data_IF_197954570418
#
_entry.id   IF_197954570418
#
_cell.length_a   1.000
_cell.length_b   1.000
_cell.length_c   1.000
_cell.angle_alpha   90.00
_cell.angle_beta   90.00
_cell.angle_gamma   90.00
#
_symmetry.space_group_name_H-M   'P 1'
#
loop_
_entity.id
_entity.type
_entity.pdbx_description
1 polymer ?
#
# COMPACT_ATOMS: atom_id res chain seq x y z
N UNK A 1 7.11 13.84 23.44
CA UNK A 1 7.49 13.57 22.18
C UNK A 1 7.30 14.18 21.24
N UNK A 2 7.90 14.80 20.13
CA UNK A 2 8.48 15.92 19.49
C UNK A 2 7.23 15.89 18.30
N UNK A 3 6.99 17.15 17.74
CA UNK A 3 5.35 17.61 17.59
C UNK A 3 5.72 16.97 16.20
N UNK A 4 4.78 16.26 15.12
CA UNK A 4 4.95 15.73 13.63
C UNK A 4 4.90 17.54 13.14
N UNK A 5 5.58 17.86 11.80
CA UNK A 5 5.37 19.03 11.35
C UNK A 5 4.39 19.16 9.83
N UNK A 6 3.50 19.85 9.53
CA UNK A 6 3.23 19.39 8.19
C UNK A 6 3.83 20.61 7.63
N UNK A 7 3.76 20.03 6.47
CA UNK A 7 4.07 21.76 5.63
C UNK A 7 3.33 21.37 4.03
N UNK A 8 2.32 22.81 3.40
CA UNK A 8 2.14 22.03 1.76
C UNK A 8 3.20 22.25 1.30
N UNK A 9 2.84 21.97 0.22
CA UNK A 9 4.18 21.89 -1.30
C UNK A 9 3.15 21.65 -2.25
N UNK A 10 3.62 22.37 -3.66
CA UNK A 10 2.85 22.18 -5.05
C UNK A 10 3.49 20.75 -5.43
N UNK A 11 2.68 20.17 -6.04
CA UNK A 11 3.05 18.98 -7.12
C UNK A 11 3.08 19.27 -8.56
N UNK A 12 4.27 19.28 -9.15
CA UNK A 12 4.64 19.50 -10.64
C UNK A 12 3.77 18.60 -11.60
N UNK A 13 3.69 16.88 -10.69
CA UNK A 13 2.49 16.38 -11.46
C UNK A 13 1.90 15.27 -10.24
N UNK A 14 1.04 14.58 -10.53
CA UNK A 14 0.28 13.66 -9.85
C UNK A 14 0.64 12.04 -10.44
N UNK A 15 0.36 12.12 -11.59
CA UNK A 15 0.44 10.67 -11.88
C UNK A 15 1.82 10.80 -12.37
N UNK A 16 2.19 9.56 -11.94
CA UNK A 16 3.82 9.03 -11.99
C UNK A 16 4.07 7.72 -12.49
N UNK A 17 4.51 7.62 -13.95
CA UNK A 17 4.59 5.99 -14.56
C UNK A 17 5.79 5.58 -14.18
N UNK A 18 5.51 4.61 -14.11
CA UNK A 18 6.57 3.87 -13.80
C UNK A 18 6.81 2.05 -14.20
N UNK A 19 8.14 1.87 -14.19
CA UNK A 19 8.81 0.57 -15.31
C UNK A 19 8.81 -0.61 -14.03
N UNK A 20 8.28 -1.70 -14.76
CA UNK A 20 9.04 -2.83 -13.24
C UNK A 20 8.05 -3.63 -12.32
N UNK A 21 7.01 -2.52 -12.52
CA UNK A 21 5.62 -2.89 -11.26
C UNK A 21 4.75 -3.52 -11.91
N UNK A 22 3.66 -4.05 -11.44
CA UNK A 22 2.77 -4.85 -11.88
C UNK A 22 1.41 -3.49 -12.36
N UNK A 23 1.50 -2.34 -12.56
CA UNK A 23 1.04 -1.37 -12.76
C UNK A 23 1.45 -0.37 -13.90
N UNK A 24 0.77 0.15 -14.02
CA UNK A 24 1.74 1.44 -15.01
C UNK A 24 1.88 2.56 -14.63
N UNK A 25 0.83 3.21 -13.40
CA UNK A 25 1.19 4.20 -13.02
C UNK A 25 0.86 4.58 -11.45
N UNK A 26 1.60 5.50 -10.51
CA UNK A 26 1.32 5.39 -9.26
C UNK A 26 0.91 7.03 -9.06
N UNK A 27 0.18 6.92 -7.63
CA UNK A 27 -0.77 7.59 -7.26
C UNK A 27 -0.39 8.27 -5.46
N UNK A 28 0.34 9.07 -5.53
CA UNK A 28 0.91 9.48 -3.86
C UNK A 28 0.41 10.93 -3.50
N UNK A 29 -0.51 11.15 -2.85
CA UNK A 29 -0.97 12.67 -2.17
C UNK A 29 0.43 13.33 -1.28
N UNK A 30 0.76 12.69 -0.83
CA UNK A 30 1.90 13.11 0.50
C UNK A 30 3.08 12.52 0.53
N UNK A 31 4.20 13.37 0.93
CA UNK A 31 5.29 12.81 1.07
C UNK A 31 5.53 12.27 2.72
N UNK A 32 6.46 11.49 2.99
CA UNK A 32 6.48 10.98 3.73
C UNK A 32 5.34 10.42 4.79
N UNK A 33 5.42 9.88 6.10
CA UNK A 33 4.08 8.91 6.62
C UNK A 33 4.56 8.73 7.89
N UNK A 34 3.50 9.13 8.13
CA UNK A 34 3.37 9.06 10.23
C UNK A 34 3.26 7.67 10.59
N UNK A 35 3.31 6.80 9.97
CA UNK A 35 3.31 5.36 10.12
C UNK A 35 4.67 4.59 10.71
N UNK A 36 5.57 5.26 10.35
CA UNK A 36 6.67 5.05 10.93
C UNK A 36 7.13 3.69 10.55
N UNK A 37 6.74 2.78 9.91
CA UNK A 37 7.73 1.41 9.25
C UNK A 37 8.97 1.33 9.77
N UNK A 38 9.59 0.48 10.38
CA UNK A 38 11.66 0.69 10.62
C UNK A 38 11.54 0.00 8.83
N UNK A 39 10.47 -0.64 8.37
CA UNK A 39 11.43 -1.62 7.26
C UNK A 39 10.93 -0.72 6.02
N UNK A 40 10.35 0.50 6.05
CA UNK A 40 9.72 1.26 5.12
C UNK A 40 10.49 1.88 4.21
N UNK A 41 10.78 1.24 2.69
CA UNK A 41 11.18 0.94 1.63
C UNK A 41 11.51 2.63 0.88
N UNK A 42 10.07 3.45 1.07
CA UNK A 42 10.02 4.59 0.79
C UNK A 42 10.80 5.67 1.94
N UNK A 43 11.66 5.64 2.87
CA UNK A 43 12.57 6.45 3.22
C UNK A 43 13.75 6.21 2.31
N UNK A 44 14.34 5.32 1.65
CA UNK A 44 15.35 5.22 0.40
C UNK A 44 14.89 6.29 -0.37
N UNK A 45 13.81 6.19 -0.81
CA UNK A 45 13.59 6.95 -2.25
C UNK A 45 13.50 8.80 -1.30
N UNK A 46 12.58 9.13 -0.66
CA UNK A 46 12.92 10.23 0.27
C UNK A 46 14.15 10.71 0.39
N UNK A 47 15.51 9.75 1.09
CA UNK A 47 16.87 9.94 0.94
C UNK A 47 17.49 9.83 -0.53
N UNK A 48 17.00 9.35 -1.11
CA UNK A 48 18.10 9.11 -2.46
C UNK A 48 17.54 10.53 -3.43
N UNK A 49 16.03 10.70 -3.63
CA UNK A 49 16.00 11.58 -4.12
C UNK A 49 15.23 13.22 -3.93
N UNK A 50 15.30 13.48 -2.77
CA UNK A 50 15.02 14.71 -1.66
C UNK A 50 16.26 15.08 -0.35
N UNK A 51 16.99 14.51 -0.99
CA UNK A 51 18.39 14.94 0.18
C UNK A 51 17.99 14.58 1.63
N UNK A 52 16.99 14.00 1.97
CA UNK A 52 16.11 13.92 3.64
C UNK A 52 16.99 12.74 4.66
N UNK A 53 16.83 12.43 5.80
CA UNK A 53 17.09 11.28 6.35
C UNK A 53 16.03 10.31 6.39
N UNK A 54 16.43 9.21 6.38
CA UNK A 54 15.36 8.43 6.56
C UNK A 54 15.14 7.43 7.63
N UNK A 55 15.36 8.85 8.98
CA UNK A 55 14.73 8.48 10.18
C UNK A 55 13.45 9.20 10.04
N UNK A 56 13.63 9.90 11.83
CA UNK A 56 12.65 10.92 12.21
C UNK A 56 11.81 12.14 11.36
N UNK A 57 13.13 12.37 10.42
CA UNK A 57 12.43 13.38 9.43
C UNK A 57 11.66 12.71 8.51
N UNK A 58 11.73 11.58 7.92
CA UNK A 58 10.51 10.89 6.62
C UNK A 58 9.07 10.57 7.96
N UNK A 59 8.68 10.11 8.75
CA UNK A 59 8.40 9.88 10.15
C UNK A 59 7.07 11.30 10.53
N UNK A 60 8.11 12.75 10.68
CA UNK A 60 7.60 13.66 11.54
C UNK A 60 7.30 14.90 10.51
N UNK A 61 8.26 15.01 9.70
CA UNK A 61 8.04 15.92 8.37
C UNK A 61 6.99 15.20 7.29
N UNK A 62 5.89 15.49 7.37
CA UNK A 62 4.83 15.64 6.39
C UNK A 62 4.69 16.55 5.24
N UNK A 63 5.04 16.31 4.21
CA UNK A 63 4.52 16.98 2.86
C UNK A 63 3.24 17.12 1.93
N UNK A 64 2.30 17.99 2.35
CA UNK A 64 0.69 17.55 1.58
C UNK A 64 1.18 18.10 0.31
N UNK A 65 0.83 17.56 -0.72
CA UNK A 65 0.91 18.40 -1.95
C UNK A 65 -0.85 19.23 -2.21
N UNK A 66 -0.60 20.58 -1.78
CA UNK A 66 -1.96 20.78 -1.50
C UNK A 66 -2.40 20.91 -2.91
N UNK A 67 -2.19 21.29 -4.43
CA UNK A 67 -2.93 21.38 -5.51
C UNK A 67 -2.98 19.79 -5.78
N UNK A 68 -2.75 19.17 -5.42
CA UNK A 68 -2.92 17.68 -5.72
C UNK A 68 -3.49 16.72 -6.58
N UNK A 69 -4.87 17.08 -6.05
CA UNK A 69 -6.23 17.03 -6.83
C UNK A 69 -6.63 17.85 -7.92
N UNK A 70 -6.06 19.08 -8.11
CA UNK A 70 -6.39 19.61 -9.67
C UNK A 70 -5.33 18.97 -10.55
N UNK A 71 -4.10 18.86 -9.85
CA UNK A 71 -3.52 18.06 -10.92
C UNK A 71 -3.55 17.17 -11.55
N UNK A 72 -3.94 16.56 -10.68
CA UNK A 72 -4.50 14.32 -10.85
C UNK A 72 -5.64 15.23 -11.69
N UNK A 73 -7.01 15.76 -11.76
CA UNK A 73 -7.84 15.98 -12.62
C UNK A 73 -7.37 16.46 -13.65
N UNK A 74 -6.51 16.83 -13.53
CA UNK A 74 -6.35 17.42 -15.49
C UNK A 74 -5.28 16.71 -15.87
N UNK A 75 -4.87 15.65 -15.54
CA UNK A 75 -3.75 14.84 -16.16
C UNK A 75 -5.00 13.18 -16.46
N UNK A 76 -5.45 13.12 -15.51
CA UNK A 76 -6.39 12.04 -16.20
C UNK A 76 -7.41 12.25 -16.71
N UNK A 77 -7.88 13.19 -16.60
CA UNK A 77 -8.98 13.30 -18.00
C UNK A 77 -8.74 13.45 -19.36
N UNK A 78 -7.32 12.96 -19.65
CA UNK A 78 -6.68 13.01 -20.86
C UNK A 78 -6.41 11.61 -21.23
N UNK A 79 -7.21 10.30 -20.11
CA UNK A 79 -7.21 9.13 -20.58
C UNK A 79 -6.17 8.18 -20.39
N UNK A 80 -5.41 8.57 -19.26
CA UNK A 80 -3.75 7.60 -19.83
C UNK A 80 -4.24 5.90 -19.71
N UNK A 81 -3.57 5.15 -20.71
CA UNK A 81 -4.04 4.22 -20.65
C UNK A 81 -3.33 3.31 -19.63
N UNK A 82 -3.47 2.08 -19.15
CA UNK A 82 -3.10 1.45 -17.94
C UNK A 82 -3.90 1.70 -16.67
N UNK A 83 -3.15 0.42 -15.39
CA UNK A 83 -4.26 0.69 -14.34
C UNK A 83 -2.62 1.37 -13.29
N UNK A 84 -3.52 2.03 -12.53
CA UNK A 84 -3.61 2.55 -11.25
C UNK A 84 -3.32 2.29 -10.23
N UNK A 85 -1.97 2.40 -9.25
CA UNK A 85 -1.75 1.93 -7.70
C UNK A 85 -1.41 3.30 -7.17
N UNK A 86 -2.40 3.35 -5.47
CA UNK A 86 -2.72 4.63 -5.09
C UNK A 86 -2.07 3.80 -3.86
N UNK A 87 -0.93 4.87 -3.23
CA UNK A 87 -0.49 4.28 -1.90
C UNK A 87 0.87 3.30 -1.96
N UNK A 88 1.48 3.78 -3.32
CA UNK A 88 2.90 2.82 -3.30
C UNK A 88 4.07 3.64 -2.67
N UNK A 89 3.94 4.58 -1.96
CA UNK A 89 5.25 5.55 -1.38
C UNK A 89 4.77 5.66 -0.01
N UNK A 90 3.52 6.32 -0.31
CA UNK A 90 3.27 6.73 1.19
C UNK A 90 1.74 6.18 1.54
N UNK A 91 1.56 6.60 2.93
CA UNK A 91 0.22 5.71 3.31
C UNK A 91 -1.30 7.11 2.87
N UNK A 92 -2.07 7.02 1.91
CA UNK A 92 -2.63 7.69 1.09
C UNK A 92 -3.80 7.96 2.40
N UNK A 93 -3.95 7.36 3.33
CA UNK A 93 -5.09 7.45 4.49
C UNK A 93 -4.31 7.82 5.69
N UNK A 94 -3.19 7.84 6.24
CA UNK A 94 -2.97 8.31 7.03
C UNK A 94 -3.54 9.41 7.84
N UNK A 95 -2.77 9.79 9.31
CA UNK A 95 -3.99 10.74 9.73
C UNK A 95 -4.47 12.22 8.98
N UNK A 96 -3.17 12.77 8.40
CA UNK A 96 -3.20 13.63 7.93
C UNK A 96 -4.60 13.96 6.50
N UNK A 97 -5.22 12.47 6.15
CA UNK A 97 -6.34 12.84 5.18
C UNK A 97 -7.43 13.27 5.64
N UNK A 98 -7.92 12.77 7.28
CA UNK A 98 -8.94 13.33 7.21
C UNK A 98 -9.17 14.94 7.51
N UNK A 99 -8.33 16.25 7.00
CA UNK A 99 -8.15 17.17 6.76
C UNK A 99 -8.46 17.50 5.63
N UNK A 100 -7.38 16.96 4.77
CA UNK A 100 -7.52 17.47 3.34
C UNK A 100 -7.69 16.82 2.31
N UNK A 101 -8.29 15.83 2.97
CA UNK A 101 -9.20 14.76 1.81
C UNK A 101 -8.23 14.29 0.38
N UNK A 102 -7.26 14.47 0.36
CA UNK A 102 -6.96 14.70 -0.89
C UNK A 102 -7.08 12.84 -1.89
N UNK A 103 -6.90 11.90 -0.90
CA UNK A 103 -7.06 10.28 -1.32
C UNK A 103 -8.66 10.25 -2.08
N UNK A 104 -9.45 11.14 -1.18
CA UNK A 104 -11.04 10.92 -1.75
C UNK A 104 -10.85 11.95 -3.12
N UNK A 105 -10.71 13.20 -3.08
CA UNK A 105 -10.39 14.19 -4.21
C UNK A 105 -10.18 13.36 -5.12
N UNK A 106 -9.11 12.22 -5.31
CA UNK A 106 -8.61 11.66 -6.15
C UNK A 106 -9.24 10.40 -6.95
N UNK A 107 -10.36 10.04 -6.05
CA UNK A 107 -11.04 8.68 -6.28
C UNK A 107 -12.50 9.70 -7.07
N UNK A 108 -12.71 10.49 -6.46
CA UNK A 108 -13.66 11.40 -7.13
C UNK A 108 -13.63 12.11 -8.56
N UNK A 109 -12.40 11.99 -8.41
CA UNK A 109 -11.82 12.39 -9.95
C UNK A 109 -11.52 10.60 -11.16
N UNK A 110 -11.30 9.90 -10.44
CA UNK A 110 -11.40 8.79 -10.99
C UNK A 110 -12.77 7.89 -11.48
N UNK A 111 -13.84 8.15 -10.61
CA UNK A 111 -14.97 7.77 -10.77
C UNK A 111 -15.66 8.91 -11.69
N UNK A 112 -15.24 9.90 -12.28
CA UNK A 112 -15.14 10.21 -13.94
C UNK A 112 -14.58 10.05 -14.70
N UNK A 113 -13.51 9.86 -14.60
CA UNK A 113 -12.41 9.35 -15.02
C UNK A 113 -11.78 7.50 -15.17
N UNK A 114 -12.39 7.11 -15.51
CA UNK A 114 -12.14 5.96 -14.58
C UNK A 114 -10.72 4.82 -15.10
N UNK A 115 -9.97 4.32 -14.41
CA UNK A 115 -9.03 4.00 -14.47
C UNK A 115 -8.94 2.30 -13.53
N UNK A 116 -8.86 1.36 -14.02
CA UNK A 116 -8.23 -0.19 -12.90
C UNK A 116 -7.49 0.50 -12.09
N UNK A 117 -8.02 0.42 -10.63
CA UNK A 117 -7.53 1.00 -9.70
C UNK A 117 -6.82 -0.41 -8.53
N UNK A 118 -6.02 0.12 -8.38
CA UNK A 118 -5.61 -0.57 -6.50
C UNK A 118 -5.12 0.27 -5.76
N UNK A 119 -5.27 0.26 -4.66
CA UNK A 119 -4.95 0.96 -3.02
C UNK A 119 -4.68 -0.04 -2.21
N UNK A 120 -3.56 0.62 -1.92
CA UNK A 120 -2.28 0.17 -0.68
C UNK A 120 -2.81 0.99 0.43
N UNK A 121 -2.83 0.33 1.41
CA UNK A 121 -3.05 0.96 2.80
C UNK A 121 -2.58 0.36 4.01
N UNK A 122 -2.86 1.06 5.28
CA UNK A 122 -2.73 0.44 6.77
C UNK A 122 -3.84 1.73 7.30
N UNK A 123 -3.96 2.24 6.80
CA UNK A 123 -4.57 3.76 7.23
C UNK A 123 -6.05 3.10 7.14
N UNK A 124 -7.19 3.30 8.40
CA UNK A 124 -8.48 2.91 8.68
C UNK A 124 -9.42 3.80 8.25
N UNK A 125 -9.00 4.89 7.92
CA UNK A 125 -9.72 6.30 7.23
C UNK A 125 -10.45 5.88 6.06
N UNK A 126 -9.81 4.97 5.18
CA UNK A 126 -10.68 4.41 3.91
C UNK A 126 -12.06 4.18 4.38
N UNK A 127 -12.55 3.50 5.55
CA UNK A 127 -13.79 3.14 5.50
C UNK A 127 -14.62 4.42 5.23
N UNK A 128 -14.37 5.82 5.98
CA UNK A 128 -14.75 6.86 5.11
C UNK A 128 -15.85 6.88 3.96
N UNK A 129 -14.62 6.79 3.09
CA UNK A 129 -14.96 6.62 1.67
C UNK A 129 -15.33 5.44 0.67
N UNK A 130 -16.21 4.97 1.90
CA UNK A 130 -16.42 3.05 0.91
C UNK A 130 -17.56 3.87 -0.27
N UNK A 131 -18.75 4.80 0.09
CA UNK A 131 -19.21 5.73 -0.79
C UNK A 131 -18.92 5.87 -2.61
N UNK A 132 -17.63 6.81 -2.39
CA UNK A 132 -16.84 6.82 -3.15
C UNK A 132 -15.70 5.54 -4.39
N UNK A 133 -15.77 4.60 -3.43
CA UNK A 133 -15.19 3.70 -4.02
C UNK A 133 -16.01 2.74 -4.17
N UNK A 134 -17.40 2.34 -3.80
CA UNK A 134 -18.43 2.02 -4.51
C UNK A 134 -18.64 2.57 -5.74
N UNK A 135 -19.14 3.68 -5.88
CA UNK A 135 -19.04 4.76 -7.28
C UNK A 135 -17.75 4.22 -7.99
N UNK A 136 -16.55 4.02 -7.48
CA UNK A 136 -15.54 3.72 -8.64
C UNK A 136 -15.36 2.49 -9.33
N UNK A 137 -15.35 1.47 -8.04
CA UNK A 137 -16.02 -0.08 -8.38
C UNK A 137 -17.01 -0.31 -9.47
N UNK A 138 -18.35 0.54 -9.53
CA UNK A 138 -19.07 0.27 -10.48
C UNK A 138 -18.58 0.53 -12.09
N UNK A 139 -17.58 1.23 -12.20
CA UNK A 139 -17.21 1.55 -13.12
C UNK A 139 -15.80 0.63 -14.31
N UNK A 140 -15.34 0.25 -13.09
CA UNK A 140 -13.90 -0.50 -13.20
C UNK A 140 -13.32 -1.06 -11.73
N UNK A 141 -12.66 -2.04 -12.94
CA UNK A 141 -11.82 -2.59 -11.63
C UNK A 141 -11.01 -2.20 -10.43
N UNK A 142 -11.92 -2.62 -8.99
CA UNK A 142 -11.02 -1.73 -8.26
C UNK A 142 -10.79 -2.83 -6.61
N UNK A 143 -9.37 -3.20 -6.39
CA UNK A 143 -9.21 -3.82 -5.47
C UNK A 143 -8.18 -2.58 -4.31
N UNK A 144 -8.75 -3.22 -2.91
CA UNK A 144 -7.81 -2.13 -1.69
C UNK A 144 -7.24 -3.13 -1.15
N UNK A 145 -5.94 -3.25 -0.94
CA UNK A 145 -5.34 -4.32 -0.46
C UNK A 145 -4.35 -3.27 1.27
N UNK A 146 -5.12 -3.92 2.38
CA UNK A 146 -4.67 -3.63 3.46
C UNK A 146 -3.20 -4.78 3.83
N UNK A 147 -2.18 -3.96 4.54
CA UNK A 147 -0.92 -4.04 4.33
C UNK A 147 -1.04 -4.51 5.44
N UNK A 148 -0.85 -5.80 6.01
CA UNK A 148 -0.94 -7.06 8.00
C UNK A 148 0.32 -7.66 7.30
N UNK A 149 1.51 -7.42 7.63
CA UNK A 149 2.45 -8.06 8.19
C UNK A 149 2.36 -9.74 9.24
N UNK A 150 1.91 -8.93 10.26
CA UNK A 150 1.54 -10.32 11.14
C UNK A 150 0.34 -9.33 12.04
N UNK A 151 -0.52 -10.50 12.72
CA UNK A 151 -1.06 -10.32 13.59
C UNK A 151 -0.83 -10.16 15.30
N UNK A 152 0.60 -10.56 15.35
CA UNK A 152 1.49 -10.16 16.69
C UNK A 152 1.32 -8.79 17.05
N UNK A 153 0.68 -8.51 18.29
CA UNK A 153 1.13 -6.61 18.92
C UNK A 153 2.14 -6.79 19.17
N UNK A 154 3.14 -7.41 19.80
CA UNK A 154 4.74 -6.96 20.07
C UNK A 154 5.61 -6.45 19.03
N UNK A 155 5.31 -7.55 18.01
CA UNK A 155 5.97 -6.87 16.80
C UNK A 155 5.47 -5.99 15.59
N UNK A 156 3.85 -5.49 15.74
CA UNK A 156 3.46 -4.45 15.25
C UNK A 156 4.06 -3.37 16.24
N UNK A 157 4.04 -3.23 16.97
CA UNK A 157 4.28 -2.33 18.50
C UNK A 157 5.62 -1.79 17.84
N UNK A 158 6.89 -2.62 17.96
CA UNK A 158 7.98 -2.31 17.24
C UNK A 158 8.42 -1.97 16.22
N UNK A 159 7.50 -3.03 14.84
CA UNK A 159 7.91 -2.79 13.38
C UNK A 159 7.03 -1.49 12.74
N UNK A 160 5.60 -0.94 13.28
CA UNK A 160 5.49 -0.13 13.12
C UNK A 160 4.90 0.20 13.78
N UNK A 161 5.13 1.00 14.66
CA UNK A 161 4.49 2.11 16.17
C UNK A 161 3.79 3.07 15.64
N UNK A 162 3.56 3.64 14.59
CA UNK A 162 2.57 4.63 14.19
C UNK A 162 1.55 4.57 13.03
N UNK A 163 1.33 3.05 12.79
CA UNK A 163 -0.01 2.52 11.85
C UNK A 163 -1.00 1.65 13.26
N UNK A 164 -2.26 2.22 12.77
CA UNK A 164 -3.03 1.05 12.98
C UNK A 164 -3.25 -0.44 13.51
N UNK A 165 -3.31 -0.67 14.57
CA UNK A 165 -3.27 -2.34 14.64
C UNK A 165 -3.54 -3.23 13.50
N UNK A 166 -2.92 -4.37 13.45
CA UNK A 166 -3.52 -5.44 12.57
C UNK A 166 -4.67 -5.71 12.95
N UNK A 167 -5.55 -5.55 13.85
CA UNK A 167 -7.08 -5.78 13.77
C UNK A 167 -7.71 -4.74 13.50
N UNK A 168 -7.49 -3.39 13.83
CA UNK A 168 -7.92 -2.11 13.34
C UNK A 168 -8.16 -2.58 11.84
N UNK A 169 -7.31 -2.90 11.00
CA UNK A 169 -6.75 -2.92 9.34
C UNK A 169 -7.86 -3.75 9.55
N UNK A 170 -8.24 -5.24 9.91
CA UNK A 170 -9.13 -5.67 9.69
C UNK A 170 -10.24 -5.96 9.70
N UNK A 171 -10.70 -5.11 10.50
CA UNK A 171 -11.75 -4.49 10.90
C UNK A 171 -12.10 -3.81 10.04
N UNK A 172 -11.62 -2.61 9.15
CA UNK A 172 -11.59 -1.81 7.98
C UNK A 172 -12.01 -2.73 6.83
N UNK A 173 -10.89 -3.70 6.69
CA UNK A 173 -11.20 -4.34 5.28
C UNK A 173 -13.01 -5.15 5.76
N UNK A 174 -13.25 -5.92 6.42
CA UNK A 174 -14.48 -6.69 7.03
C UNK A 174 -15.60 -5.49 6.59
N UNK A 175 -15.46 -4.07 6.97
CA UNK A 175 -16.33 -3.30 6.46
C UNK A 175 -16.35 -2.49 5.36
N UNK A 176 -15.46 -2.49 4.26
CA UNK A 176 -15.07 -2.97 3.37
C UNK A 176 -15.83 -3.77 2.12
N UNK A 177 -15.60 -5.20 2.76
CA UNK A 177 -16.03 -6.35 2.26
C UNK A 177 -18.17 -6.06 3.02
N UNK A 178 -18.33 -5.99 3.99
CA UNK A 178 -20.01 -5.74 3.92
C UNK A 178 -20.64 -5.10 3.08
N UNK A 179 -19.43 -3.80 2.42
CA UNK A 179 -20.08 -3.07 1.34
C UNK A 179 -20.22 -3.45 0.01
N UNK A 180 -19.67 -4.75 0.11
CA UNK A 180 -19.27 -5.46 -1.52
C UNK A 180 -18.36 -5.08 -2.40
N UNK A 181 -17.48 -4.46 -1.53
CA UNK A 181 -16.17 -3.92 -2.14
C UNK A 181 -14.84 -4.63 -2.77
N UNK A 182 -14.55 -5.30 -3.40
CA UNK A 182 -13.24 -5.84 -3.19
C UNK A 182 -11.70 -5.50 -2.50
N UNK A 183 -11.55 -6.27 -1.42
CA UNK A 183 -10.49 -5.86 -0.49
C UNK A 183 -9.75 -7.40 0.30
N UNK A 184 -8.40 -7.03 0.03
CA UNK A 184 -7.45 -7.96 0.02
C UNK A 184 -6.45 -7.95 1.18
N UNK A 185 -5.75 -8.85 1.70
CA UNK A 185 -4.34 -8.83 2.55
C UNK A 185 -3.11 -8.59 1.56
N UNK A 186 -2.37 -7.63 1.78
CA UNK A 186 -0.88 -8.10 1.57
C UNK A 186 -0.26 -7.84 3.02
N UNK A 187 0.02 -9.23 2.81
CA UNK A 187 1.31 -9.80 3.85
C UNK A 187 3.02 -9.28 3.74
N UNK A 188 2.81 -7.89 3.92
CA UNK A 188 4.21 -6.90 2.89
C UNK A 188 4.35 -6.35 4.30
N UNK A 189 6.17 -6.31 4.40
CA UNK A 189 6.77 -7.28 4.34
C UNK A 189 6.28 -8.69 5.12
N UNK A 190 6.56 -9.74 4.71
CA UNK A 190 7.15 -10.72 5.86
C UNK A 190 9.17 -10.34 6.17
N UNK A 191 9.05 -10.44 7.81
CA UNK A 191 10.11 -10.07 8.24
C UNK A 191 10.92 -11.05 8.76
N UNK A 192 12.12 -11.55 8.14
CA UNK A 192 12.81 -12.82 8.21
C UNK A 192 13.17 -13.01 9.79
N UNK A 193 13.00 -14.30 10.44
CA UNK A 193 12.87 -14.32 11.59
C UNK A 193 11.52 -13.71 12.87
N UNK A 194 11.44 -13.06 12.56
CA UNK A 194 9.96 -12.20 13.04
C UNK A 194 8.71 -12.69 12.69
N UNK A 195 7.97 -12.65 11.34
CA UNK A 195 6.69 -12.44 11.23
C UNK A 195 6.69 -13.78 9.91
N UNK A 196 7.85 -14.28 9.45
CA UNK A 196 7.97 -15.62 8.12
C UNK A 196 7.78 -16.99 8.72
N UNK A 197 7.42 -17.04 10.03
CA UNK A 197 7.43 -18.55 10.50
C UNK A 197 5.58 -19.05 9.87
N UNK A 198 5.91 -20.56 9.85
CA UNK A 198 4.36 -20.78 9.25
C UNK A 198 3.56 -20.80 10.28
N UNK A 199 3.59 -20.91 11.48
CA UNK A 199 2.84 -20.40 12.72
C UNK A 199 2.09 -19.06 12.23
N UNK A 200 2.89 -18.01 12.47
CA UNK A 200 3.11 -16.42 12.06
C UNK A 200 1.87 -16.33 11.07
N UNK A 201 2.57 -16.90 9.90
CA UNK A 201 2.06 -16.68 8.94
C UNK A 201 0.19 -17.25 8.98
N UNK A 202 -0.03 -18.59 9.43
CA UNK A 202 -1.09 -18.97 9.43
C UNK A 202 -2.13 -18.03 10.51
N UNK A 203 -1.14 -17.74 11.06
CA UNK A 203 -2.61 -16.61 12.08
C UNK A 203 -2.77 -15.25 11.23
N UNK A 204 -1.72 -14.74 10.26
CA UNK A 204 -2.07 -13.74 9.65
C UNK A 204 -3.51 -14.42 9.05
N UNK A 205 -2.68 -15.22 8.07
CA UNK A 205 -3.81 -15.75 6.78
C UNK A 205 -5.30 -16.29 7.33
N UNK A 206 -5.17 -16.50 8.87
CA UNK A 206 -6.89 -17.18 9.39
C UNK A 206 -7.85 -15.58 9.50
N UNK A 207 -6.67 -14.62 9.93
CA UNK A 207 -7.51 -13.43 10.59
C UNK A 207 -7.91 -12.57 8.98
N UNK A 208 -7.71 -12.60 8.50
CA UNK A 208 -7.91 -11.81 7.19
C UNK A 208 -8.60 -12.89 6.28
N UNK A 209 -8.95 -14.70 6.26
CA UNK A 209 -10.05 -14.57 6.08
C UNK A 209 -11.24 -14.72 6.73
N UNK A 210 -10.75 -14.88 7.96
CA UNK A 210 -12.52 -14.47 9.12
C UNK A 210 -12.90 -13.17 8.86
N UNK A 211 -12.31 -12.28 8.26
CA UNK A 211 -11.95 -10.61 8.24
C UNK A 211 -12.56 -10.82 6.71
N UNK A 212 -12.83 -11.49 5.89
CA UNK A 212 -13.74 -11.92 4.63
C UNK A 212 -12.71 -11.30 3.67
N UNK A 213 -11.45 -11.28 3.63
CA UNK A 213 -10.31 -10.82 2.36
C UNK A 213 -10.36 -11.74 1.33
N UNK A 214 -10.57 -10.96 0.24
CA UNK A 214 -10.70 -11.58 -1.26
C UNK A 214 -9.19 -12.40 -1.53
N UNK A 215 -8.02 -12.19 -0.95
CA UNK A 215 -7.12 -12.51 -1.48
C UNK A 215 -5.94 -12.27 -0.52
N UNK A 216 -4.77 -13.48 -0.18
CA UNK A 216 -3.97 -13.45 0.71
C UNK A 216 -2.20 -13.12 -0.04
N UNK A 217 -1.56 -12.43 -0.76
CA UNK A 217 -0.52 -12.39 -1.34
C UNK A 217 0.58 -11.90 -0.71
N UNK A 218 1.95 -11.88 -0.54
CA UNK A 218 2.77 -11.69 0.11
C UNK A 218 3.94 -11.03 -0.44
N UNK A 219 4.89 -10.64 -0.27
CA UNK A 219 6.26 -9.97 -0.50
C UNK A 219 7.30 -10.16 0.43
N UNK A 220 8.41 -10.55 0.60
CA UNK A 220 9.57 -10.55 1.20
C UNK A 220 10.50 -9.29 1.62
N UNK A 221 10.51 -8.85 2.73
CA UNK A 221 11.13 -7.52 3.01
C UNK A 221 12.50 -7.44 2.15
N UNK A 222 12.23 -5.99 1.48
CA UNK A 222 13.37 -5.52 0.66
C UNK A 222 14.46 -4.61 1.01
N UNK A 223 15.84 -4.40 1.26
CA UNK A 223 16.38 -3.69 2.25
C UNK A 223 17.16 -2.45 1.20
N UNK A 224 16.98 -1.52 0.86
CA UNK A 224 17.40 -0.70 -0.03
C UNK A 224 18.68 -0.14 0.56
N UNK A 225 19.54 0.36 0.24
CA UNK A 225 21.11 0.63 0.53
C UNK A 225 21.25 1.20 1.26
N UNK A 226 20.29 2.80 1.13
CA UNK A 226 19.96 4.23 1.64
C UNK A 226 19.40 3.76 3.80
N UNK A 227 18.50 2.52 3.30
CA UNK A 227 17.63 2.22 4.75
C UNK A 227 18.78 1.02 5.61
N UNK A 228 19.78 0.44 5.43
CA UNK A 228 20.16 -0.51 5.52
C UNK A 228 20.52 -0.05 6.77
N UNK A 229 21.38 0.49 6.92
CA UNK A 229 22.10 0.73 8.58
C UNK A 229 20.64 1.53 9.61
N UNK A 230 19.98 1.70 9.10
CA UNK A 230 18.55 2.32 9.91
C UNK A 230 17.95 0.81 10.14
N UNK A 231 17.96 0.11 9.35
CA UNK A 231 16.52 -1.32 9.72
C UNK A 231 17.63 -2.53 10.62
N UNK A 232 18.90 -2.17 10.17
CA UNK A 232 20.06 -2.94 11.13
C UNK A 232 20.32 -2.60 12.50
N UNK A 233 20.04 -1.29 12.88
CA UNK A 233 19.93 -0.44 14.37
C UNK A 233 18.74 -0.89 14.92
N UNK A 234 17.27 -0.73 14.30
CA UNK A 234 16.30 -1.57 14.50
C UNK A 234 16.38 -2.92 15.11
N UNK A 235 17.08 -4.15 13.84
CA UNK A 235 17.30 -5.46 14.50
C UNK A 235 18.41 -5.53 15.79
N UNK A 236 19.25 -4.74 15.71
CA UNK A 236 20.45 -4.60 16.53
C UNK A 236 19.38 -4.51 18.42
N UNK A 237 18.51 -3.39 18.11
CA UNK A 237 18.12 -2.98 19.51
C UNK A 237 16.34 -3.59 19.58
N UNK A 238 15.76 -4.51 19.03
CA UNK A 238 14.17 -4.67 19.28
C UNK A 238 14.47 -6.95 19.15
N UNK A 239 15.41 -7.22 18.02
CA UNK A 239 15.59 -8.38 17.49
C UNK A 239 17.25 -9.08 17.97
N UNK A 240 18.45 -8.25 18.48
CA UNK A 240 19.49 -8.46 18.06
C UNK A 240 20.16 -10.04 17.96
N UNK A 241 19.84 -11.19 18.13
CA UNK A 241 19.87 -12.93 17.96
C UNK A 241 19.67 -12.72 16.36
N UNK A 242 18.72 -11.87 15.71
CA UNK A 242 18.36 -12.11 14.29
C UNK A 242 20.06 -11.54 13.30
N UNK A 243 20.22 -10.40 14.06
CA UNK A 243 21.50 -9.78 13.02
C UNK A 243 22.29 -10.87 12.31
N UNK A 244 23.01 -11.36 12.80
CA UNK A 244 23.47 -11.96 11.46
C UNK A 244 23.14 -12.79 10.93
N UNK A 245 21.80 -13.45 11.05
CA UNK A 245 20.54 -14.35 10.15
C UNK A 245 20.60 -12.81 8.80
N UNK A 246 20.02 -11.72 9.02
CA UNK A 246 20.01 -10.95 8.26
C UNK A 246 21.16 -10.43 7.30
N UNK A 247 22.40 -9.99 7.76
CA UNK A 247 23.64 -10.20 7.59
C UNK A 247 23.49 -11.17 6.27
N UNK A 248 23.65 -12.70 6.52
CA UNK A 248 24.02 -13.11 5.28
C UNK A 248 22.79 -13.67 4.58
N UNK A 249 21.19 -13.44 4.81
CA UNK A 249 20.29 -13.41 3.50
C UNK A 249 20.61 -12.51 2.74
N UNK A 250 21.05 -11.36 3.11
CA UNK A 250 21.12 -9.93 1.98
C UNK A 250 22.38 -9.99 1.38
N UNK A 251 23.37 -10.32 1.90
CA UNK A 251 24.82 -10.09 1.48
C UNK A 251 25.05 -9.11 0.55
N UNK A 252 24.57 -7.61 1.27
CA UNK A 252 24.71 -6.74 0.37
C UNK A 252 23.57 -6.23 -0.87
N UNK A 253 22.79 -7.38 -0.93
CA UNK A 253 21.78 -7.51 -1.88
C UNK A 253 20.26 -6.62 -1.30
N UNK A 254 19.55 -5.98 -2.12
CA UNK A 254 18.29 -5.88 -1.93
C UNK A 254 17.36 -6.62 -1.35
N UNK A 255 17.33 -7.56 -2.04
CA UNK A 255 16.35 -8.72 -1.77
C UNK A 255 17.30 -10.02 -0.87
N UNK A 256 16.64 -11.02 -0.55
CA UNK A 256 16.99 -11.72 -0.08
C UNK A 256 17.36 -12.76 -0.58
N UNK A 257 18.06 -13.98 -0.61
CA UNK A 257 18.56 -15.02 -1.62
C UNK A 257 17.51 -15.53 -2.02
N UNK A 258 17.93 -16.18 -3.48
CA UNK A 258 16.67 -16.67 -4.24
C UNK A 258 16.40 -18.11 -3.37
N UNK A 259 16.91 -18.86 -2.37
CA UNK A 259 16.52 -19.87 -1.52
C UNK A 259 15.62 -19.66 -0.51
N UNK A 260 16.04 -18.72 -0.08
CA UNK A 260 14.61 -17.79 1.17
C UNK A 260 13.65 -17.43 0.71
N UNK A 261 13.85 -16.75 -0.57
CA UNK A 261 12.13 -16.72 -1.19
C UNK A 261 11.62 -17.73 -1.78
N UNK A 262 12.22 -19.04 -2.54
CA UNK A 262 11.26 -19.76 -3.02
C UNK A 262 10.75 -20.65 -1.31
N UNK A 263 11.53 -20.79 -0.71
CA UNK A 263 10.73 -21.40 0.86
C UNK A 263 10.25 -20.71 1.49
N UNK A 264 10.10 -19.33 1.19
CA UNK A 264 9.16 -18.22 1.94
C UNK A 264 7.52 -18.34 1.21
N UNK A 265 7.90 -18.99 -0.03
CA UNK A 265 6.51 -18.68 -1.25
C UNK A 265 5.97 -20.09 -0.95
N UNK A 266 7.06 -21.16 -0.52
CA UNK A 266 6.48 -22.79 -0.25
C UNK A 266 5.34 -22.63 1.09
N UNK A 267 5.85 -21.70 2.14
CA UNK A 267 5.75 -21.76 3.40
C UNK A 267 4.04 -20.52 3.22
N UNK A 268 4.07 -19.78 2.63
CA UNK A 268 2.55 -19.03 2.42
C UNK A 268 1.87 -19.79 1.79
N UNK A 269 2.28 -20.18 0.33
CA UNK A 269 0.99 -21.72 -0.66
C UNK A 269 0.93 -22.93 0.50
N UNK A 270 1.31 -23.18 1.26
CA UNK A 270 1.44 -24.41 2.59
C UNK A 270 -0.18 -23.59 3.22
N UNK A 271 0.06 -22.69 3.90
CA UNK A 271 -0.57 -22.06 4.89
C UNK A 271 -2.07 -21.49 3.62
N UNK A 272 -1.84 -20.69 2.51
CA UNK A 272 -3.09 -20.45 2.18
C UNK A 272 -3.94 -21.37 1.48
N UNK A 273 -3.58 -22.18 1.04
CA UNK A 273 -4.50 -23.32 0.65
C UNK A 273 -5.36 -24.18 1.89
N UNK A 274 -5.17 -23.75 3.26
CA UNK A 274 -5.84 -24.04 4.43
C UNK A 274 -7.09 -22.84 4.45
N UNK A 275 -7.12 -22.15 4.03
CA UNK A 275 -7.77 -20.74 4.14
C UNK A 275 -8.81 -20.66 2.76
N UNK A 276 -10.14 -20.01 2.72
CA UNK A 276 -10.79 -19.81 1.27
C UNK A 276 -10.65 -18.21 1.38
N UNK A 277 -9.96 -18.07 -0.31
CA UNK A 277 -10.15 -16.31 -0.35
C UNK A 277 -10.61 -16.46 -1.79
N UNK A 278 -11.77 -15.86 -1.60
CA UNK A 278 -12.90 -15.64 -2.82
C UNK A 278 -11.98 -14.27 -3.69
N UNK A 279 -11.17 -14.48 -4.59
CA UNK A 279 -10.88 -13.70 -5.69
C UNK A 279 -11.97 -13.27 -6.19
N UNK A 280 -12.28 -11.73 -6.19
CA UNK A 280 -13.48 -11.35 -6.97
C UNK A 280 -12.49 -11.42 -8.66
N UNK A 281 -13.12 -11.69 -9.70
CA UNK A 281 -12.61 -11.67 -10.92
C UNK A 281 -12.62 -10.54 -11.66
N UNK A 282 -11.70 -10.08 -12.25
CA UNK A 282 -11.72 -8.33 -13.10
C UNK A 282 -13.22 -8.61 -13.75
N UNK A 283 -13.80 -7.23 -13.28
CA UNK A 283 -14.83 -6.81 -13.70
C UNK A 283 -14.68 -6.38 -15.43
N UNK A 284 -15.41 -6.95 -16.34
CA UNK A 284 -15.46 -6.17 -17.37
C UNK A 284 -15.66 -4.65 -17.67
N UNK A 285 -14.91 -4.36 -18.23
CA UNK A 285 -15.02 -2.46 -17.93
C UNK A 285 -16.23 -2.47 -18.84
N UNK A 286 -17.55 -1.71 -18.64
CA UNK A 286 -18.50 -1.13 -18.85
C UNK A 286 -18.11 -0.53 -19.98
N UNK A 287 -17.79 -0.63 -20.91
CA UNK A 287 -17.80 0.39 -22.15
C UNK A 287 -19.13 1.06 -22.12
N UNK A 288 -19.40 2.44 -21.65
CA UNK A 288 -20.41 3.03 -21.83
C UNK A 288 -21.05 3.78 -23.41
N UNK A 289 -22.39 2.82 -23.22
CA UNK A 289 -22.75 3.06 -24.63
C UNK A 289 -22.82 4.78 -25.34
N UNK A 290 -22.66 5.32 -24.33
CA UNK A 290 -22.62 7.10 -24.70
C UNK A 290 -21.90 7.47 -25.49
N UNK A 291 -20.58 7.02 -25.74
CA UNK A 291 -19.65 7.27 -26.32
C UNK A 291 -18.94 6.68 -27.88
N UNK A 292 -20.42 6.49 -28.20
CA UNK A 292 -20.40 5.78 -30.08
C UNK A 292 -21.92 6.14 -30.33
N UNK A 293 -21.59 8.10 -30.23
CA UNK A 293 -22.49 8.23 -31.27
C UNK A 293 -21.69 8.85 -32.44
N UNK A 294 -21.56 7.84 -33.30
CA UNK A 294 -21.41 8.02 -35.05
C UNK A 294 -21.42 9.41 -35.32
N UNK A 295 -21.15 10.53 -35.77
CA UNK A 295 -21.70 11.39 -36.33
C UNK A 295 -21.71 11.23 -37.91
N UNK A 296 -23.17 10.48 -37.69
CA UNK A 296 -23.80 10.54 -39.21
C UNK A 296 -23.87 11.70 -39.85
N UNK A 297 -22.67 12.61 -39.95
CA UNK A 297 -23.22 13.66 -41.19
C UNK A 297 -23.32 13.01 -42.60
N UNK A 298 -24.99 13.31 -43.01
CA UNK A 298 -25.64 13.08 -43.91
C UNK A 298 -24.73 13.74 -44.95
N UNK A 299 -25.12 13.24 -46.29
CA UNK A 299 -25.06 13.08 -47.85
C UNK A 299 -24.60 14.86 -48.01
#
# INVERSE_FOLDING_TARGET
>A
MSEISYREIEAKSALNRVHGMPFDWSLNPYVGCVHACRFCYSRAYNARFRGRDVGPGFDRSIEIRANFVERFWSEVRRHPEGSLAIGTATDPYQPIEAKYRLARGCLEALVRYPMPTSIVTKGTLIVRDIDVLQALDARTDLTVYFSVPCVDDDVWRKAEPGAPSPRQRLRALKMLREAGLDAAVLCAPLLPGISDSVESIDRAARAASEAGATAFRHRPLKIDSEIRDYYFDFLATDFPVLVPMHTALYGGSKQPTREYQRELDRRVAVVRSRYSFRERPPRRVHQDPADVQQLQLAI
#
